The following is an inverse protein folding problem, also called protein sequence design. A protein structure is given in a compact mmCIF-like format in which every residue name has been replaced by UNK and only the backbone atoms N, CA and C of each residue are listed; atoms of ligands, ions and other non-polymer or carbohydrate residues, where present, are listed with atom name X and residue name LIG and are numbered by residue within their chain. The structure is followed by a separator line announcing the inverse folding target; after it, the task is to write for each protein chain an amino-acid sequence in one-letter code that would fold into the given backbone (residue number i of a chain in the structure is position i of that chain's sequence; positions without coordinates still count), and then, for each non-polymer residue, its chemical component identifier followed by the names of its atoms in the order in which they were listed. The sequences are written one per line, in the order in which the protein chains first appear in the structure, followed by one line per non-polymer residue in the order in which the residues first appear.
data_IF_359212162012
#
_entry.id   IF_359212162012
#
_cell.length_a   1.000
_cell.length_b   1.000
_cell.length_c   1.000
_cell.angle_alpha   90.00
_cell.angle_beta   90.00
_cell.angle_gamma   90.00
#
_symmetry.space_group_name_H-M   'P 1'
#
loop_
_entity.id
_entity.type
_entity.pdbx_description
1 polymer ?
#
# COMPACT_ATOMS: atom_id res chain seq x y z
N UNK A 1 -18.85 10.33 6.64
CA UNK A 1 -17.73 9.75 7.96
C UNK A 1 -16.58 9.27 6.21
N UNK A 2 -15.04 9.88 6.99
CA UNK A 2 -13.98 9.29 5.78
C UNK A 2 -13.71 7.96 5.60
N UNK A 3 -13.59 7.11 4.59
CA UNK A 3 -12.99 5.84 4.85
C UNK A 3 -11.69 5.86 4.77
N UNK A 4 -11.11 6.51 4.66
CA UNK A 4 -9.48 6.73 4.75
C UNK A 4 -9.24 8.35 5.39
N UNK A 5 -8.79 8.18 5.73
CA UNK A 5 -8.11 9.67 6.98
C UNK A 5 -6.92 9.34 7.24
N UNK A 6 -6.32 10.60 6.57
CA UNK A 6 -4.62 11.05 7.31
C UNK A 6 -4.68 12.16 7.47
N UNK A 7 -4.29 12.72 8.70
CA UNK A 7 -3.55 13.66 9.50
C UNK A 7 -2.00 13.79 9.79
N UNK A 8 -1.73 15.10 9.41
CA UNK A 8 -0.28 15.17 9.61
C UNK A 8 0.50 14.23 9.27
N UNK A 9 0.65 13.25 8.56
CA UNK A 9 1.06 12.61 8.22
C UNK A 9 2.83 12.33 7.20
N UNK A 10 3.77 12.67 8.46
CA UNK A 10 5.00 12.40 7.78
C UNK A 10 5.89 10.76 7.57
N UNK A 11 6.83 10.84 6.59
CA UNK A 11 8.32 9.87 6.55
C UNK A 11 9.14 10.84 5.98
N UNK A 12 10.34 10.15 6.92
CA UNK A 12 11.61 10.88 6.78
C UNK A 12 12.56 9.20 6.80
N UNK A 13 13.19 9.84 5.99
CA UNK A 13 14.25 8.29 5.77
C UNK A 13 15.87 8.66 6.34
N UNK A 14 16.70 7.90 7.14
CA UNK A 14 17.84 8.18 7.50
C UNK A 14 18.70 7.63 6.88
N UNK A 15 19.51 8.30 6.80
CA UNK A 15 20.96 7.38 6.10
C UNK A 15 22.45 7.88 6.26
N UNK A 16 22.64 7.69 7.02
CA UNK A 16 23.84 8.17 7.90
C UNK A 16 23.50 9.62 8.52
N UNK A 17 24.40 10.65 8.22
CA UNK A 17 24.00 12.23 8.63
C UNK A 17 22.76 12.77 8.08
N UNK A 18 22.39 12.01 6.67
CA UNK A 18 21.29 12.51 5.81
C UNK A 18 20.11 12.48 5.85
N UNK A 19 19.12 13.42 6.24
CA UNK A 19 17.82 13.29 6.17
C UNK A 19 16.75 13.44 5.49
N UNK A 20 16.35 12.59 4.85
CA UNK A 20 15.08 12.99 3.46
C UNK A 20 13.72 12.76 4.06
N UNK A 21 13.11 14.36 3.99
CA UNK A 21 11.54 14.40 4.13
C UNK A 21 10.69 14.13 3.17
N UNK A 22 10.20 12.55 3.08
CA UNK A 22 9.17 12.35 1.54
C UNK A 22 7.98 12.69 1.45
N UNK A 23 7.53 13.01 2.90
CA UNK A 23 5.99 13.69 2.95
C UNK A 23 6.13 14.39 4.81
N UNK A 24 5.76 15.91 3.70
CA UNK A 24 5.96 16.87 5.43
C UNK A 24 4.60 17.24 5.76
N UNK A 25 3.69 16.59 6.46
CA UNK A 25 2.39 17.06 7.15
C UNK A 25 1.24 16.55 6.00
N UNK A 26 1.23 15.90 5.72
CA UNK A 26 -0.11 15.18 4.45
C UNK A 26 -1.34 14.81 4.94
N UNK A 27 -2.49 15.93 4.62
CA UNK A 27 -3.84 15.68 4.92
C UNK A 27 -4.51 15.17 3.84
N UNK A 28 -5.18 14.22 4.09
CA UNK A 28 -6.44 13.91 2.84
C UNK A 28 -7.08 12.43 3.71
N UNK A 29 -8.93 12.99 3.24
CA UNK A 29 -9.65 12.30 3.21
C UNK A 29 -10.20 11.73 2.25
N UNK A 30 -10.61 9.97 2.08
CA UNK A 30 -11.24 9.68 0.95
C UNK A 30 -12.33 8.99 1.27
N UNK A 31 -13.55 9.04 0.60
CA UNK A 31 -14.59 8.74 1.14
C UNK A 31 -15.12 7.20 0.90
N UNK A 32 -15.40 6.28 0.87
CA UNK A 32 -15.92 4.63 0.99
C UNK A 32 -16.18 4.79 -0.67
N UNK A 33 -15.69 4.18 -1.75
CA UNK A 33 -16.25 3.93 -2.94
C UNK A 33 -15.27 5.09 -4.13
N UNK A 34 -14.93 6.10 -3.55
CA UNK A 34 -14.42 6.75 -4.39
C UNK A 34 -12.71 6.69 -4.78
N UNK A 35 -12.97 7.12 -5.72
CA UNK A 35 -11.95 7.02 -6.75
C UNK A 35 -10.83 8.19 -6.73
N UNK A 36 -9.71 7.54 -6.21
CA UNK A 36 -8.51 9.25 -5.88
C UNK A 36 -7.46 9.13 -6.96
N UNK A 37 -6.87 10.40 -7.12
CA UNK A 37 -6.26 10.20 -8.14
C UNK A 37 -4.85 11.18 -7.32
N UNK A 38 -3.62 10.81 -7.19
CA UNK A 38 -2.57 11.14 -6.60
C UNK A 38 -2.12 12.20 -7.86
N UNK A 39 -1.25 13.03 -7.83
CA UNK A 39 -0.55 13.90 -9.26
C UNK A 39 0.32 14.42 -9.05
N UNK A 40 1.75 14.35 -9.48
CA UNK A 40 2.47 15.50 -8.80
C UNK A 40 3.69 15.13 -9.28
N UNK A 41 5.07 15.79 -9.40
CA UNK A 41 6.31 15.70 -10.15
C UNK A 41 7.04 14.26 -9.50
N UNK A 42 8.09 14.02 -10.43
CA UNK A 42 8.69 12.75 -9.80
C UNK A 42 9.56 13.39 -8.23
N UNK A 43 9.58 12.04 -7.57
CA UNK A 43 9.96 12.65 -6.14
C UNK A 43 8.93 13.63 -5.10
N UNK A 44 8.20 13.38 -5.13
CA UNK A 44 6.83 14.37 -5.18
C UNK A 44 6.54 13.31 -3.40
N UNK A 45 6.50 12.50 -3.50
CA UNK A 45 6.36 11.14 -1.96
C UNK A 45 5.24 10.65 -2.89
N UNK A 46 5.04 11.02 -4.16
CA UNK A 46 3.62 9.74 -4.31
C UNK A 46 4.33 8.19 -3.77
N UNK A 47 4.66 7.99 -4.12
CA UNK A 47 4.96 6.44 -4.17
C UNK A 47 5.13 6.12 -2.94
N UNK A 48 5.77 6.87 -1.94
CA UNK A 48 6.07 6.52 -0.69
C UNK A 48 4.29 7.08 0.56
N UNK A 49 3.58 7.88 -0.20
CA UNK A 49 2.30 7.76 0.18
C UNK A 49 1.62 5.99 -0.05
N UNK A 50 1.46 6.19 -1.49
CA UNK A 50 0.88 5.01 -1.69
C UNK A 50 1.61 3.83 -0.93
N UNK A 51 3.05 3.12 -0.65
CA UNK A 51 3.65 2.17 -0.02
C UNK A 51 2.80 2.65 1.60
N UNK A 52 2.70 3.22 2.21
CA UNK A 52 2.20 3.68 3.70
C UNK A 52 0.68 3.41 3.42
N UNK A 53 0.23 3.92 2.96
CA UNK A 53 -1.46 3.45 2.60
C UNK A 53 -1.39 2.13 2.21
N UNK A 54 -0.70 1.21 1.38
CA UNK A 54 -0.95 -0.59 0.93
C UNK A 54 -0.23 -0.93 2.59
N UNK A 55 0.23 -0.14 3.31
CA UNK A 55 0.50 -1.19 3.98
C UNK A 55 2.24 -1.73 4.50
N UNK A 56 2.91 -1.34 3.23
CA UNK A 56 4.11 -1.86 2.44
C UNK A 56 5.42 -0.96 3.67
N UNK A 57 5.22 0.48 4.33
CA UNK A 57 5.79 0.84 4.56
C UNK A 57 5.29 1.77 6.18
N UNK A 58 5.92 2.00 6.87
CA UNK A 58 5.19 3.11 7.99
C UNK A 58 5.57 4.22 8.16
N UNK A 59 4.57 5.11 8.21
CA UNK A 59 4.60 6.87 8.73
C UNK A 59 5.97 6.75 9.60
N UNK A 60 6.45 8.17 9.89
CA UNK A 60 7.48 8.29 10.93
C UNK A 60 6.35 9.41 11.72
N UNK A 61 5.42 10.09 11.24
CA UNK A 61 4.32 10.50 12.58
C UNK A 61 3.27 10.96 11.66
N UNK A 62 1.91 11.21 12.35
CA UNK A 62 0.88 11.83 12.05
C UNK A 62 -0.37 10.39 12.39
N UNK A 63 -1.24 10.75 11.87
CA UNK A 63 -2.33 9.33 11.91
C UNK A 63 -2.75 9.21 10.55
N UNK A 64 -2.71 7.69 10.46
CA UNK A 64 -3.70 6.87 8.96
C UNK A 64 -4.36 6.02 9.78
N UNK A 65 -5.75 6.30 9.28
CA UNK A 65 -7.08 5.75 10.25
C UNK A 65 -7.73 4.92 8.49
N UNK A 66 -7.66 3.86 8.39
CA UNK A 66 -9.12 3.13 7.78
C UNK A 66 -10.06 2.65 7.69
N UNK A 67 -11.07 2.95 7.84
CA UNK A 67 -12.58 2.13 8.33
C UNK A 67 -12.22 2.15 9.82
N UNK A 68 -11.64 3.02 10.53
CA UNK A 68 -11.63 3.55 11.63
C UNK A 68 -10.36 3.00 12.29
N UNK A 69 -9.74 2.30 12.54
CA UNK A 69 -8.64 1.18 12.32
C UNK A 69 -7.30 2.34 12.26
N UNK A 70 -6.41 2.41 13.08
CA UNK A 70 -5.19 2.99 13.45
C UNK A 70 -4.14 2.62 12.49
N UNK A 71 -4.15 2.50 11.66
CA UNK A 71 -2.71 1.79 10.73
C UNK A 71 -1.30 1.98 11.43
N UNK A 72 -1.34 3.61 11.73
CA UNK A 72 0.28 4.13 12.03
C UNK A 72 0.36 3.06 13.50
N UNK A 73 -0.39 2.70 14.09
CA UNK A 73 -0.42 1.58 15.37
C UNK A 73 0.16 0.41 15.22
N UNK A 74 0.13 -0.38 13.71
CA UNK A 74 0.23 -1.45 13.32
C UNK A 74 1.93 -1.96 13.73
N UNK A 75 2.03 -2.87 13.72
CA UNK A 75 3.16 -3.81 13.91
C UNK A 75 3.57 -4.45 12.68
N UNK A 76 4.66 -5.01 12.68
CA UNK A 76 4.70 -5.77 11.44
C UNK A 76 4.02 -6.78 10.42
N UNK A 77 3.37 -7.80 12.06
CA UNK A 77 2.40 -8.75 12.08
C UNK A 77 1.11 -8.20 11.92
N UNK A 78 0.74 -7.09 12.03
CA UNK A 78 -0.63 -6.66 11.46
C UNK A 78 -0.43 -6.02 10.38
N UNK A 79 0.64 -5.41 9.98
CA UNK A 79 0.73 -4.95 8.34
C UNK A 79 0.74 -5.94 7.37
N UNK A 80 0.95 -6.96 8.03
CA UNK A 80 0.90 -8.24 7.20
C UNK A 80 -0.44 -8.70 6.60
N UNK A 81 -1.33 -8.87 7.93
CA UNK A 81 -2.56 -8.89 7.87
C UNK A 81 -3.07 -8.31 6.97
N UNK A 82 -3.28 -6.77 7.22
CA UNK A 82 -4.13 -5.83 6.45
C UNK A 82 -3.33 -6.14 5.25
N UNK A 83 -2.47 -6.23 4.58
CA UNK A 83 -2.02 -5.84 3.51
C UNK A 83 -2.37 -7.00 2.69
N UNK A 84 -2.86 -8.44 3.38
CA UNK A 84 -3.54 -9.49 2.92
C UNK A 84 -5.34 -9.31 3.05
N UNK A 85 -5.67 -8.62 3.79
CA UNK A 85 -6.81 -8.86 3.72
C UNK A 85 -7.41 -7.47 3.30
N UNK A 86 -6.97 -6.38 3.16
CA UNK A 86 -7.82 -4.95 3.25
C UNK A 86 -7.72 -4.49 1.69
N UNK A 87 -6.21 -4.98 1.19
CA UNK A 87 -5.80 -4.37 0.08
C UNK A 87 -4.86 -4.73 -1.02
N UNK A 88 -5.52 -4.08 -2.12
CA UNK A 88 -4.07 -5.00 -3.29
C UNK A 88 -3.58 -3.94 -3.70
N UNK A 89 -2.40 -4.28 -4.23
CA UNK A 89 -0.86 -3.14 -4.92
C UNK A 89 -0.84 -3.78 -6.09
N UNK A 90 -0.66 -2.35 -6.99
CA UNK A 90 0.07 -2.53 -8.59
C UNK A 90 1.05 -1.32 -8.57
N UNK A 91 2.26 -2.56 -8.56
CA UNK A 91 3.33 -1.53 -8.53
C UNK A 91 3.74 -1.18 -9.77
N UNK A 92 4.30 -0.32 -10.13
CA UNK A 92 5.53 0.46 -10.87
C UNK A 92 5.93 -0.50 -11.80
N UNK A 93 6.28 -1.37 -11.48
CA UNK A 93 6.91 -2.38 -12.37
C UNK A 93 6.34 -3.73 -12.35
N UNK A 94 6.67 -4.47 -12.88
CA UNK A 94 6.13 -6.16 -12.92
C UNK A 94 5.67 -6.91 -11.73
N UNK A 95 7.02 -7.04 -11.32
CA UNK A 95 7.40 -7.80 -9.96
C UNK A 95 7.05 -9.59 -10.26
N UNK A 96 7.28 -9.77 -11.06
CA UNK A 96 7.13 -11.25 -11.55
C UNK A 96 8.31 -12.19 -11.18
N UNK A 97 7.81 -13.38 -10.57
CA UNK A 97 9.25 -14.15 -10.06
C UNK A 97 9.50 -14.98 -11.60
N UNK A 98 10.92 -14.58 -12.26
CA UNK A 98 11.37 -15.14 -13.44
C UNK A 98 11.35 -16.59 -13.83
N UNK A 99 11.72 -17.03 -12.64
CA UNK A 99 11.48 -18.51 -13.06
C UNK A 99 10.52 -19.71 -12.75
N UNK A 100 9.08 -18.81 -12.60
CA UNK A 100 8.06 -19.32 -12.85
C UNK A 100 7.02 -18.99 -13.90
N UNK A 101 5.91 -19.91 -14.19
CA UNK A 101 5.29 -19.51 -15.45
C UNK A 101 4.34 -18.52 -15.55
N UNK A 102 3.73 -18.11 -16.04
CA UNK A 102 2.34 -16.63 -16.12
C UNK A 102 1.40 -17.35 -14.84
N UNK A 103 0.80 -18.53 -14.70
CA UNK A 103 -0.26 -19.50 -14.20
C UNK A 103 0.81 -19.55 -12.54
N UNK A 104 1.84 -20.33 -12.26
CA UNK A 104 2.17 -19.96 -11.10
C UNK A 104 2.55 -18.78 -10.40
N UNK A 105 3.15 -17.62 -10.97
CA UNK A 105 2.99 -16.30 -10.84
C UNK A 105 1.52 -15.70 -10.62
N UNK A 106 0.27 -16.36 -11.08
CA UNK A 106 -0.78 -15.87 -10.09
C UNK A 106 -1.76 -16.79 -9.41
N UNK A 107 -0.63 -18.09 -9.04
CA UNK A 107 -1.20 -18.86 -7.90
C UNK A 107 -0.34 -18.31 -6.66
N UNK A 108 0.98 -17.79 -7.01
CA UNK A 108 1.72 -17.56 -5.53
C UNK A 108 0.89 -16.06 -4.98
N UNK A 109 0.64 -15.26 -5.91
CA UNK A 109 -0.45 -14.19 -5.23
C UNK A 109 -1.64 -14.29 -4.84
N UNK A 110 -2.43 -15.80 -5.36
CA UNK A 110 -3.24 -16.22 -4.53
C UNK A 110 -3.60 -16.95 -3.40
N UNK A 111 -2.31 -17.77 -3.11
CA UNK A 111 -2.01 -18.21 -1.52
C UNK A 111 -2.01 -17.08 -0.31
N UNK A 112 -2.11 -15.84 -0.75
CA UNK A 112 -2.53 -15.28 0.74
C UNK A 112 -4.08 -15.19 0.82
N UNK A 113 -4.63 -15.03 -0.16
CA UNK A 113 -6.09 -14.58 -0.31
C UNK A 113 -6.74 -15.36 0.30
N UNK A 114 -7.66 -15.34 1.19
CA UNK A 114 -8.65 -16.17 2.43
C UNK A 114 -10.12 -16.66 1.13
N UNK A 115 -9.93 -16.43 0.22
CA UNK A 115 -11.24 -16.60 -1.06
C UNK A 115 -11.01 -16.60 -2.30
N UNK A 116 -9.60 -17.08 -2.57
CA UNK A 116 -9.19 -16.97 -3.98
C UNK A 116 -9.80 -17.33 -5.15
N UNK A 117 -9.96 -16.47 -6.80
CA UNK A 117 -10.64 -17.27 -7.94
C UNK A 117 -9.51 -18.39 -8.08
N UNK A 118 -9.56 -19.05 -8.81
CA UNK A 118 -9.25 -20.06 -9.59
C UNK A 118 -7.87 -19.65 -10.18
N UNK A 119 -6.32 -19.21 -10.56
CA UNK A 119 -5.66 -18.70 -11.33
C UNK A 119 -5.79 -18.92 -12.45
N UNK A 120 -6.30 -20.68 -13.09
CA UNK A 120 -6.22 -20.52 -14.75
C UNK A 120 -7.58 -19.73 -14.85
N UNK A 121 -8.57 -19.34 -14.22
CA UNK A 121 -9.85 -18.17 -14.74
C UNK A 121 -9.41 -16.74 -14.67
N UNK A 122 -8.10 -16.32 -13.53
CA UNK A 122 -7.68 -15.55 -13.94
C UNK A 122 -7.26 -14.91 -14.71
N UNK A 123 -6.16 -15.71 -15.14
CA UNK A 123 -4.95 -15.63 -16.40
C UNK A 123 -5.99 -15.51 -17.98
N UNK A 124 -7.42 -16.17 -17.98
CA UNK A 124 -8.15 -15.96 -18.65
C UNK A 124 -8.91 -14.69 -19.06
N UNK A 125 -9.17 -14.10 -18.28
CA UNK A 125 -10.25 -12.70 -18.09
C UNK A 125 -8.82 -11.59 -18.22
N UNK A 126 -7.41 -12.05 -18.37
CA UNK A 126 -6.53 -10.61 -18.56
C UNK A 126 -5.74 -11.32 -19.98
#
# INVERSE_FOLDING_TARGET
MAYLSLKNVTKEYHSGEVTIKALSGVNLEIEEGELCVIVGPSGAGKTTLLNILGGMDCCTGGEVVLDGEHIEKYDRKALTTYRRDTGGFVFQFYNLVQNLTALENVELASQICKDPLPPKDVLIQV
#
